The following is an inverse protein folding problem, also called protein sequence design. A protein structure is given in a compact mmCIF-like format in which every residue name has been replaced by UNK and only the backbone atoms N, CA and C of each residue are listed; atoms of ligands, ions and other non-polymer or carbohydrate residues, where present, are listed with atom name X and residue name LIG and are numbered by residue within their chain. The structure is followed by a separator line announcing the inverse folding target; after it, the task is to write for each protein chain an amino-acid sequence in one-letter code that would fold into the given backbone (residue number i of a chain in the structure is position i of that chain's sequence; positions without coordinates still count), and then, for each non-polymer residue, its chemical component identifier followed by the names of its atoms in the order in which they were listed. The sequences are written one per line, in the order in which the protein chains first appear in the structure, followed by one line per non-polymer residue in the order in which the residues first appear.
data_IF_938737903581
#
_entry.id   IF_938737903581
#
_cell.length_a   1.000
_cell.length_b   1.000
_cell.length_c   1.000
_cell.angle_alpha   90.00
_cell.angle_beta   90.00
_cell.angle_gamma   90.00
#
_symmetry.space_group_name_H-M   'P 1'
#
loop_
_entity.id
_entity.type
_entity.pdbx_description
1 polymer ?
#
# COMPACT_ATOMS: atom_id res chain seq x y z
N UNK A 1 12.38 22.66 -16.16
CA UNK A 1 12.58 21.56 -15.84
C UNK A 1 12.96 20.82 -17.33
N UNK A 2 14.21 20.09 -17.67
CA UNK A 2 14.95 20.01 -18.75
C UNK A 2 13.82 18.19 -19.24
N UNK A 3 12.86 18.24 -20.20
CA UNK A 3 11.60 16.84 -20.54
C UNK A 3 12.72 15.71 -20.60
N UNK A 4 12.51 14.80 -19.60
CA UNK A 4 13.24 13.62 -19.58
C UNK A 4 12.66 12.68 -20.56
N UNK A 5 13.39 12.49 -21.72
CA UNK A 5 13.44 11.86 -23.07
C UNK A 5 12.91 10.66 -23.25
N UNK A 6 13.89 9.46 -22.27
CA UNK A 6 13.75 7.79 -22.02
C UNK A 6 13.52 7.66 -20.65
N UNK A 7 12.94 6.64 -20.55
CA UNK A 7 12.67 5.70 -18.99
C UNK A 7 14.26 5.17 -18.97
N UNK A 8 15.02 5.28 -17.87
CA UNK A 8 16.02 4.63 -17.44
C UNK A 8 15.82 3.47 -16.67
N UNK A 9 16.17 2.15 -16.73
CA UNK A 9 16.32 1.11 -16.30
C UNK A 9 17.51 0.70 -15.96
N UNK A 10 17.82 0.49 -14.77
CA UNK A 10 19.30 0.15 -14.09
C UNK A 10 18.69 -1.27 -13.47
N UNK A 11 19.77 -2.40 -13.12
CA UNK A 11 20.48 -3.29 -12.33
C UNK A 11 19.37 -4.00 -12.69
N UNK A 12 18.18 -4.20 -13.57
CA UNK A 12 16.77 -4.99 -13.76
C UNK A 12 17.57 -6.25 -13.55
N UNK A 13 17.09 -6.95 -12.19
CA UNK A 13 17.17 -8.56 -12.02
C UNK A 13 15.78 -9.60 -11.65
N UNK A 14 15.59 -8.78 -12.03
CA UNK A 14 13.87 -9.85 -12.15
C UNK A 14 14.12 -10.73 -12.82
N UNK A 15 13.05 -12.51 -11.80
CA UNK A 15 13.63 -13.50 -12.38
C UNK A 15 14.92 -13.86 -13.21
N UNK A 16 14.90 -14.24 -14.25
CA UNK A 16 16.34 -14.55 -14.79
C UNK A 16 17.20 -13.23 -15.77
N UNK A 17 16.69 -11.81 -15.56
CA UNK A 17 17.20 -10.46 -15.66
C UNK A 17 19.09 -10.74 -15.32
N UNK A 18 20.11 -10.73 -15.77
CA UNK A 18 21.22 -10.44 -15.35
C UNK A 18 21.92 -8.84 -15.35
N UNK A 19 20.76 -8.20 -13.97
CA UNK A 19 21.47 -6.79 -13.92
C UNK A 19 21.45 -5.72 -14.94
N UNK A 20 20.01 -5.92 -16.09
CA UNK A 20 20.00 -5.23 -17.39
C UNK A 20 19.60 -4.10 -16.82
N UNK A 21 20.73 -2.98 -17.58
CA UNK A 21 20.12 -1.65 -18.10
C UNK A 21 20.12 -1.17 -19.51
N UNK A 22 18.73 -0.71 -19.62
CA UNK A 22 18.56 0.29 -20.51
C UNK A 22 17.81 0.59 -20.41
N UNK A 23 18.05 1.94 -21.35
CA UNK A 23 17.36 3.18 -22.07
C UNK A 23 15.64 3.15 -22.79
N UNK A 24 14.64 3.91 -22.57
CA UNK A 24 13.31 3.16 -23.14
C UNK A 24 13.07 4.96 -23.91
N UNK A 25 12.89 5.29 -25.19
CA UNK A 25 12.67 6.32 -25.49
C UNK A 25 11.35 6.11 -24.96
N UNK A 26 10.55 7.99 -24.35
CA UNK A 26 9.33 8.23 -24.08
C UNK A 26 8.67 8.45 -25.10
N UNK A 27 7.05 8.68 -25.57
CA UNK A 27 6.53 8.88 -26.40
C UNK A 27 6.45 8.11 -28.09
N UNK A 28 7.25 7.03 -28.02
CA UNK A 28 6.92 5.85 -29.30
C UNK A 28 6.91 4.72 -28.82
N UNK A 29 6.34 3.85 -29.93
CA UNK A 29 6.36 2.71 -30.35
C UNK A 29 7.10 1.69 -29.93
N UNK A 30 7.41 1.55 -28.63
CA UNK A 30 8.61 1.03 -28.45
C UNK A 30 8.38 -0.87 -28.61
N UNK A 31 9.23 -1.61 -29.17
CA UNK A 31 8.99 -3.36 -29.00
C UNK A 31 10.08 -3.84 -28.62
N UNK A 32 9.43 -4.87 -27.53
CA UNK A 32 10.59 -5.96 -27.24
C UNK A 32 10.58 -6.96 -27.55
N UNK A 33 11.55 -7.39 -28.22
CA UNK A 33 11.65 -9.05 -28.61
C UNK A 33 13.18 -9.71 -28.31
N UNK A 34 13.22 -11.27 -28.91
CA UNK A 34 13.39 -12.00 -28.56
C UNK A 34 13.59 -13.87 -28.55
N UNK A 35 13.98 -14.29 -28.32
CA UNK A 35 13.99 -15.94 -28.32
C UNK A 35 12.91 -16.19 -26.96
N UNK A 36 12.15 -17.65 -26.80
CA UNK A 36 10.96 -17.94 -25.81
C UNK A 36 12.17 -17.60 -24.34
N UNK A 37 11.80 -17.38 -23.20
CA UNK A 37 12.68 -17.38 -22.20
C UNK A 37 13.82 -16.30 -22.25
N UNK A 38 14.10 -15.52 -22.97
CA UNK A 38 14.90 -14.49 -23.09
C UNK A 38 14.59 -13.61 -21.58
N UNK A 39 13.61 -13.18 -21.26
CA UNK A 39 13.70 -12.17 -20.43
C UNK A 39 12.51 -10.78 -20.48
N UNK A 40 12.16 -11.18 -22.06
CA UNK A 40 11.44 -9.92 -22.40
C UNK A 40 10.07 -9.81 -21.69
N UNK A 41 8.72 -10.40 -21.14
CA UNK A 41 8.11 -10.30 -19.98
C UNK A 41 8.23 -9.90 -19.03
N UNK A 42 9.68 -10.25 -18.24
CA UNK A 42 10.01 -10.05 -16.75
C UNK A 42 10.71 -8.41 -17.02
N UNK A 43 11.27 -7.80 -18.16
CA UNK A 43 11.38 -6.39 -18.38
C UNK A 43 10.48 -5.94 -18.27
N UNK A 44 9.72 -6.52 -19.30
CA UNK A 44 8.00 -5.34 -19.85
C UNK A 44 7.33 -5.03 -18.62
N UNK A 45 6.86 -6.26 -18.34
CA UNK A 45 5.47 -6.34 -17.17
C UNK A 45 6.12 -6.78 -15.85
N UNK A 46 6.92 -7.35 -15.24
CA UNK A 46 7.09 -7.34 -14.09
C UNK A 46 8.23 -6.57 -13.01
N UNK A 47 8.85 -5.33 -14.11
CA UNK A 47 9.81 -4.64 -14.12
C UNK A 47 9.21 -3.54 -14.25
N UNK A 48 9.19 -3.19 -15.68
CA UNK A 48 8.55 -1.97 -15.94
C UNK A 48 7.19 -1.34 -15.73
N UNK A 49 6.37 -2.53 -16.18
CA UNK A 49 4.53 -2.04 -16.02
C UNK A 49 4.61 -2.11 -14.44
N UNK A 50 4.93 -3.02 -13.75
CA UNK A 50 5.34 -3.14 -12.12
C UNK A 50 5.75 -2.01 -11.63
N UNK A 51 6.53 -1.29 -11.64
CA UNK A 51 7.45 0.20 -11.15
C UNK A 51 6.91 1.19 -11.90
N UNK A 52 6.49 1.21 -12.90
CA UNK A 52 5.77 2.64 -13.78
C UNK A 52 4.50 2.79 -12.90
N UNK A 53 4.45 3.96 -11.80
CA UNK A 53 3.18 4.10 -11.53
C UNK A 53 2.23 4.65 -12.76
N UNK A 54 0.99 4.47 -12.83
CA UNK A 54 0.18 4.31 -14.53
C UNK A 54 -0.28 5.82 -14.52
N UNK A 55 -0.16 7.12 -13.51
CA UNK A 55 -0.07 8.26 -13.59
C UNK A 55 0.72 9.42 -13.57
N UNK A 56 1.30 9.16 -12.64
CA UNK A 56 2.42 10.88 -12.33
C UNK A 56 3.77 10.77 -13.19
N UNK A 57 4.57 9.72 -13.02
CA UNK A 57 5.81 9.18 -13.97
C UNK A 57 7.06 9.81 -12.50
N UNK A 58 6.32 10.11 -11.43
CA UNK A 58 7.45 10.43 -10.62
C UNK A 58 8.12 9.35 -9.88
N UNK A 59 9.00 9.57 -9.17
CA UNK A 59 9.91 8.29 -8.28
C UNK A 59 9.15 7.78 -7.70
N UNK A 60 9.14 6.88 -7.04
CA UNK A 60 8.32 6.35 -5.90
C UNK A 60 9.28 6.12 -4.66
N UNK A 61 9.02 7.13 -4.34
CA UNK A 61 9.86 7.84 -2.41
C UNK A 61 9.02 7.40 -1.32
N UNK A 62 9.85 7.16 -0.34
CA UNK A 62 9.18 6.72 1.33
C UNK A 62 8.76 8.35 2.00
N UNK A 63 6.86 8.28 1.72
CA UNK A 63 6.22 9.10 2.77
C UNK A 63 6.26 9.82 4.04
N UNK A 64 6.93 10.94 4.18
CA UNK A 64 6.77 11.13 5.97
C UNK A 64 5.41 11.16 6.01
N UNK A 65 5.07 10.54 7.61
CA UNK A 65 3.40 11.10 8.05
C UNK A 65 3.16 12.54 7.58
N UNK A 66 3.88 13.89 7.31
CA UNK A 66 3.32 14.81 7.42
C UNK A 66 3.54 14.88 5.81
N UNK A 67 3.43 14.32 4.81
CA UNK A 67 2.94 14.59 3.64
C UNK A 67 1.54 13.87 3.28
N UNK A 68 1.04 12.57 4.13
CA UNK A 68 0.04 11.70 4.16
C UNK A 68 -1.16 12.84 5.03
N UNK A 69 -0.69 13.29 6.06
CA UNK A 69 -1.64 14.58 6.69
C UNK A 69 -2.32 15.22 5.17
N UNK A 70 -0.83 15.99 5.19
CA UNK A 70 -1.27 17.04 3.98
C UNK A 70 -1.99 16.75 2.89
N UNK A 71 -1.99 15.70 2.47
CA UNK A 71 -2.90 15.03 1.24
C UNK A 71 -4.30 14.95 1.91
N UNK A 72 -4.31 14.13 3.28
CA UNK A 72 -6.14 14.01 3.47
C UNK A 72 -6.28 15.54 4.06
N UNK A 73 -5.63 16.24 4.67
CA UNK A 73 -6.34 17.55 5.02
C UNK A 73 -6.94 18.75 3.25
N UNK A 74 -6.31 18.22 2.25
CA UNK A 74 -6.56 19.02 1.03
C UNK A 74 -7.77 18.18 0.80
N UNK A 75 -8.46 17.16 1.68
CA UNK A 75 -9.82 16.65 1.16
C UNK A 75 -10.97 17.54 0.89
N UNK A 76 -11.97 17.36 0.70
CA UNK A 76 -13.08 18.06 0.64
C UNK A 76 -13.65 18.09 2.26
N UNK A 77 -14.41 19.06 3.21
CA UNK A 77 -14.13 19.45 4.06
C UNK A 77 -16.15 18.60 4.41
N UNK A 78 -15.59 17.84 5.70
CA UNK A 78 -16.45 17.26 5.65
C UNK A 78 -16.94 15.57 5.44
N UNK A 79 -15.75 15.59 4.69
CA UNK A 79 -15.75 14.39 3.78
C UNK A 79 -15.66 13.21 5.56
N UNK A 80 -15.75 12.03 5.54
CA UNK A 80 -16.26 11.01 6.48
C UNK A 80 -15.14 9.64 5.74
N UNK A 81 -13.71 9.19 6.69
CA UNK A 81 -13.31 7.88 6.27
C UNK A 81 -12.91 7.31 7.52
N UNK A 82 -12.65 6.02 7.26
CA UNK A 82 -12.06 5.04 8.53
C UNK A 82 -10.52 5.27 7.70
N UNK A 83 -9.63 5.41 8.99
CA UNK A 83 -8.23 5.28 8.99
C UNK A 83 -7.80 4.09 9.36
N UNK A 84 -7.69 3.20 8.40
CA UNK A 84 -7.04 1.05 8.80
C UNK A 84 -5.97 1.26 8.71
N UNK A 85 -5.84 0.15 9.78
CA UNK A 85 -3.66 -0.35 10.04
C UNK A 85 -4.22 -2.25 9.29
N UNK A 86 -3.65 -2.36 8.47
CA UNK A 86 -4.04 -3.57 8.05
C UNK A 86 -2.80 -4.57 8.51
N UNK A 87 -3.41 -5.04 9.23
CA UNK A 87 -2.75 -6.42 10.09
C UNK A 87 -2.05 -7.46 9.30
N UNK A 88 -3.15 -8.04 8.98
CA UNK A 88 -3.52 -9.07 8.09
C UNK A 88 -3.40 -9.38 6.85
N UNK A 89 -2.56 -9.60 6.01
CA UNK A 89 -3.36 -9.76 4.53
C UNK A 89 -2.86 -10.92 3.53
N UNK A 90 -4.29 -11.59 3.19
CA UNK A 90 -4.26 -12.85 2.55
C UNK A 90 -3.73 -13.78 2.97
N UNK A 91 -4.05 -14.16 4.44
CA UNK A 91 -3.01 -14.98 5.06
C UNK A 91 -4.20 -16.06 5.89
N UNK A 92 -4.05 -17.50 5.80
CA UNK A 92 -4.87 -18.48 6.35
C UNK A 92 -4.30 -18.20 8.57
N UNK A 93 -5.90 -18.50 8.94
CA UNK A 93 -5.21 -19.10 10.30
C UNK A 93 -6.49 -17.95 11.35
N UNK A 94 -6.60 -18.56 12.55
CA UNK A 94 -7.91 -17.99 13.17
C UNK A 94 -7.57 -16.65 13.87
N UNK A 95 -6.40 -15.87 13.76
CA UNK A 95 -6.43 -14.85 14.60
C UNK A 95 -6.89 -14.33 15.97
N UNK A 96 -7.18 -15.51 16.93
CA UNK A 96 -8.14 -15.18 18.14
C UNK A 96 -7.09 -14.15 19.25
N UNK A 97 -5.51 -14.91 18.74
CA UNK A 97 -4.54 -14.17 19.74
C UNK A 97 -4.20 -12.53 19.92
N UNK A 98 -4.53 -12.43 18.16
CA UNK A 98 -4.32 -10.89 17.71
C UNK A 98 -5.79 -10.00 17.58
N UNK A 99 -6.62 -10.40 17.87
CA UNK A 99 -7.74 -10.10 18.38
C UNK A 99 -8.35 -9.41 19.69
N UNK A 100 -7.30 -10.24 20.23
CA UNK A 100 -7.19 -10.09 21.88
C UNK A 100 -6.21 -9.18 22.18
N UNK A 101 -5.04 -9.17 21.18
CA UNK A 101 -4.06 -7.94 21.81
C UNK A 101 -4.37 -7.02 21.55
N UNK A 102 -5.06 -6.76 20.43
CA UNK A 102 -5.82 -5.26 19.62
C UNK A 102 -7.04 -5.22 20.85
N UNK A 103 -7.21 -5.49 21.46
CA UNK A 103 -8.71 -5.13 22.54
C UNK A 103 -7.54 -4.68 23.64
N UNK A 104 -6.90 -5.47 23.75
CA UNK A 104 -6.02 -5.32 25.01
C UNK A 104 -5.23 -4.20 25.28
N UNK A 105 -4.77 -3.57 23.96
CA UNK A 105 -3.99 -2.36 23.24
C UNK A 105 -5.80 -1.37 23.09
N UNK A 106 -6.29 -1.41 23.64
CA UNK A 106 -7.67 -0.39 23.86
C UNK A 106 -8.01 -0.27 22.34
N UNK A 107 -8.11 -1.24 20.70
CA UNK A 107 -8.65 -0.85 20.40
C UNK A 107 -10.04 -1.55 20.35
N UNK A 108 -11.10 -0.95 19.32
CA UNK A 108 -12.13 -1.17 19.61
C UNK A 108 -12.90 -1.87 18.15
N UNK A 109 -12.64 -1.62 17.12
CA UNK A 109 -13.32 -2.27 15.92
C UNK A 109 -12.07 -2.66 15.04
N UNK A 110 -12.34 -4.01 14.32
CA UNK A 110 -12.10 -4.25 13.13
C UNK A 110 -12.66 -4.30 12.11
N UNK A 111 -12.05 -4.36 10.66
CA UNK A 111 -12.59 -4.76 9.42
C UNK A 111 -12.13 -6.35 8.86
N UNK A 112 -12.91 -7.21 8.92
CA UNK A 112 -12.88 -8.41 8.18
C UNK A 112 -13.39 -9.01 7.35
N UNK A 113 -12.84 -9.29 5.97
CA UNK A 113 -12.68 -9.63 4.39
C UNK A 113 -13.75 -8.63 4.00
N UNK A 114 -14.03 -7.52 4.42
CA UNK A 114 -15.31 -6.22 4.08
C UNK A 114 -15.92 -6.24 5.19
N UNK A 115 -16.05 -6.81 6.17
CA UNK A 115 -17.44 -6.51 6.71
C UNK A 115 -16.34 -5.85 8.12
N UNK A 116 -17.32 -4.56 9.36
CA UNK A 116 -16.90 -4.44 10.22
C UNK A 116 -17.60 -5.40 11.37
N UNK A 117 -16.46 -5.26 12.53
CA UNK A 117 -16.51 -6.01 13.72
C UNK A 117 -16.14 -5.01 14.89
N UNK A 118 -16.97 -4.99 16.00
CA UNK A 118 -16.79 -4.88 16.93
C UNK A 118 -15.67 -5.99 18.18
N UNK A 119 -14.43 -5.21 18.61
CA UNK A 119 -13.71 -6.45 18.91
C UNK A 119 -14.06 -7.45 20.50
N UNK A 120 -15.19 -6.66 20.99
CA UNK A 120 -15.99 -7.42 21.93
C UNK A 120 -15.94 -8.76 21.44
N UNK A 121 -16.61 -8.42 20.35
CA UNK A 121 -17.51 -9.67 19.42
C UNK A 121 -17.07 -10.15 18.34
N UNK A 122 -15.42 -10.29 18.19
CA UNK A 122 -14.75 -11.00 16.99
C UNK A 122 -15.68 -11.89 16.09
N UNK A 123 -15.62 -12.19 14.94
CA UNK A 123 -16.00 -13.07 14.12
C UNK A 123 -14.99 -13.96 14.39
N UNK A 124 -15.42 -15.22 14.13
CA UNK A 124 -14.58 -16.72 14.35
C UNK A 124 -13.89 -17.19 12.93
N UNK A 125 -12.84 -17.08 12.61
CA UNK A 125 -12.59 -17.41 11.37
C UNK A 125 -11.87 -18.90 11.38
N UNK A 126 -11.64 -19.48 10.52
CA UNK A 126 -11.47 -21.20 9.86
C UNK A 126 -10.06 -20.83 9.39
N UNK A 127 -9.15 -21.26 10.01
CA UNK A 127 -7.59 -21.63 9.41
C UNK A 127 -7.92 -21.86 8.22
N UNK A 128 -8.22 -22.72 7.73
CA UNK A 128 -8.24 -23.37 6.49
C UNK A 128 -8.50 -21.79 5.05
N UNK A 129 -8.97 -21.08 5.36
CA UNK A 129 -9.42 -19.73 4.53
C UNK A 129 -8.22 -18.88 4.75
N UNK A 130 -8.02 -18.21 3.93
CA UNK A 130 -7.10 -16.75 3.73
C UNK A 130 -8.33 -15.16 4.46
N UNK A 131 -7.58 -14.57 5.11
CA UNK A 131 -8.45 -13.49 5.81
C UNK A 131 -7.31 -11.97 5.36
N UNK A 132 -8.65 -11.11 5.41
CA UNK A 132 -7.84 -10.07 5.80
C UNK A 132 -8.55 -9.04 6.44
N UNK A 133 -7.72 -8.92 7.65
CA UNK A 133 -7.75 -7.70 9.23
C UNK A 133 -7.14 -6.71 9.02
N UNK A 134 -7.96 -5.42 8.96
CA UNK A 134 -7.78 -4.43 9.14
C UNK A 134 -8.00 -3.49 10.44
N UNK A 135 -7.16 -2.82 11.40
CA UNK A 135 -7.78 -2.26 12.38
C UNK A 135 -8.31 -1.06 12.55
N UNK A 136 -9.38 -0.80 12.81
CA UNK A 136 -10.00 0.72 12.45
C UNK A 136 -8.89 1.88 13.82
N UNK A 137 -8.27 2.34 13.05
CA UNK A 137 -7.14 3.46 14.00
C UNK A 137 -7.81 4.68 14.19
N UNK A 138 -8.91 5.28 13.74
CA UNK A 138 -9.28 6.52 13.42
C UNK A 138 -10.61 6.62 12.80
N UNK A 139 -11.59 7.69 12.88
CA UNK A 139 -12.93 7.35 12.39
C UNK A 139 -12.76 9.38 12.11
N UNK A 140 -12.35 9.40 10.58
CA UNK A 140 -12.26 11.07 10.46
C UNK A 140 -13.24 11.43 9.69
N UNK A 141 -13.66 12.31 10.49
CA UNK A 141 -14.47 13.75 9.56
C UNK A 141 -13.33 14.78 8.76
N UNK A 142 -12.94 14.94 7.91
CA UNK A 142 -12.55 16.16 7.65
C UNK A 142 -12.43 17.27 7.93
N UNK A 143 -11.65 18.36 8.28
CA UNK A 143 -11.90 19.52 9.49
C UNK A 143 -10.53 20.48 9.68
N UNK A 144 -10.36 21.63 9.43
CA UNK A 144 -9.01 22.66 9.53
C UNK A 144 -8.26 21.98 10.48
N UNK A 145 -8.95 21.96 11.83
CA UNK A 145 -8.02 21.35 13.13
C UNK A 145 -7.87 20.03 13.43
N UNK A 146 -7.21 19.48 12.53
CA UNK A 146 -7.03 17.94 13.12
C UNK A 146 -5.77 17.28 12.24
N UNK A 147 -5.03 18.32 11.82
CA UNK A 147 -3.54 17.48 11.82
C UNK A 147 -2.76 17.06 12.90
N UNK A 148 -2.14 17.19 14.11
CA UNK A 148 -1.82 16.91 14.98
C UNK A 148 -2.52 15.48 15.26
N UNK A 149 -3.58 15.55 15.40
CA UNK A 149 -4.45 13.83 15.44
C UNK A 149 -4.31 13.37 14.62
N UNK A 150 -4.49 13.76 12.72
CA UNK A 150 -3.76 12.65 11.91
C UNK A 150 -2.51 12.04 11.92
N UNK A 151 -1.79 13.05 12.25
CA UNK A 151 -0.50 12.47 12.55
C UNK A 151 -0.01 11.52 13.32
N UNK A 152 -0.77 11.95 14.49
CA UNK A 152 -0.82 10.66 15.83
C UNK A 152 -1.58 9.19 15.15
N UNK A 153 -2.14 9.29 14.64
CA UNK A 153 -3.14 8.03 14.09
C UNK A 153 -2.36 7.75 13.00
N UNK A 154 -2.09 8.26 12.17
CA UNK A 154 -1.05 7.84 11.26
C UNK A 154 0.22 6.95 11.59
N UNK A 155 0.80 7.36 12.25
CA UNK A 155 1.84 6.86 13.14
C UNK A 155 0.99 5.52 13.23
N UNK A 156 0.74 5.63 14.65
CA UNK A 156 -0.09 4.66 15.50
C UNK A 156 -0.49 3.05 14.27
N UNK A 157 -0.96 3.37 12.99
CA UNK A 157 -1.26 2.71 11.84
C UNK A 157 -0.36 2.23 10.90
N UNK A 158 0.87 3.09 10.77
CA UNK A 158 2.17 2.49 10.41
C UNK A 158 2.53 1.37 11.11
N UNK A 159 2.60 1.45 12.65
CA UNK A 159 3.63 0.83 13.56
C UNK A 159 2.82 -0.35 13.68
N UNK A 160 1.86 -0.49 13.79
CA UNK A 160 0.49 -1.86 13.54
C UNK A 160 1.19 -2.20 12.06
N UNK A 161 1.27 -1.83 11.17
CA UNK A 161 1.05 -2.59 9.48
C UNK A 161 2.30 -3.00 9.17
N UNK A 162 3.53 -2.80 10.25
CA UNK A 162 4.99 -2.42 9.17
C UNK A 162 5.33 -1.80 8.50
N UNK A 163 4.42 -0.46 8.43
CA UNK A 163 5.44 0.68 7.78
C UNK A 163 4.13 0.54 6.46
N UNK A 164 2.66 0.29 6.77
CA UNK A 164 2.15 -0.27 5.92
C UNK A 164 1.11 0.80 5.69
#
# INVERSE_FOLDING_TARGET
MAEQNHIEVRGAREHNLKSVDVDIPRNQFVVITGLSGSGKSSLAFDTIYAEGQPETGLPIEAQQVQDMVDRVLNMEHGTRAYLLAPIVRDRKGEYKKEFLELRKSGFQRVKVNSEFYDLDEPPVLDKKFRHNIDVVVDRIVIKEEMATRLADSFRTALDLADGI
#
